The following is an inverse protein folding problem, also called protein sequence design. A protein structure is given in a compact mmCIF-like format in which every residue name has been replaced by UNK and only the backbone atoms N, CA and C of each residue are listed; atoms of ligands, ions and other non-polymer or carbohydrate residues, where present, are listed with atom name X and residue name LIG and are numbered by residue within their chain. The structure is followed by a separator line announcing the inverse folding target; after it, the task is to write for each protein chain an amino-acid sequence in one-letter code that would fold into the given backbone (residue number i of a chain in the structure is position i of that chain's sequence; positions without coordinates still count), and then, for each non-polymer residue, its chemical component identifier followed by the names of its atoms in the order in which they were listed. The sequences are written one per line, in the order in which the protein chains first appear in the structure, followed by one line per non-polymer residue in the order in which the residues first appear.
data_IF_378263240563
#
_entry.id   IF_378263240563
#
_cell.length_a   1.000
_cell.length_b   1.000
_cell.length_c   1.000
_cell.angle_alpha   90.00
_cell.angle_beta   90.00
_cell.angle_gamma   90.00
#
_symmetry.space_group_name_H-M   'P 1'
#
loop_
_entity.id
_entity.type
_entity.pdbx_description
1 polymer ?
#
# COMPACT_ATOMS: atom_id res chain seq x y z
N UNK A 1 -58.60 50.93 -15.43
CA UNK A 1 -58.48 49.89 -16.57
C UNK A 1 -57.57 48.89 -15.80
N UNK A 2 -58.19 47.70 -15.05
CA UNK A 2 -56.89 47.00 -14.46
C UNK A 2 -56.63 46.02 -15.66
N UNK A 3 -55.39 45.81 -15.56
CA UNK A 3 -54.88 45.13 -16.51
C UNK A 3 -54.98 43.68 -15.76
N UNK A 4 -55.26 42.51 -16.11
CA UNK A 4 -55.29 41.01 -15.93
C UNK A 4 -54.52 40.54 -16.38
N UNK A 5 -52.99 40.66 -15.91
CA UNK A 5 -52.08 39.89 -16.58
C UNK A 5 -52.48 38.38 -16.10
N UNK A 6 -52.37 37.74 -17.43
CA UNK A 6 -52.72 36.14 -17.65
C UNK A 6 -51.31 35.24 -18.00
N UNK A 7 -50.92 34.45 -16.47
CA UNK A 7 -49.96 33.91 -16.49
C UNK A 7 -49.95 32.41 -17.63
N UNK A 8 -49.02 31.89 -18.27
CA UNK A 8 -49.69 30.73 -19.24
C UNK A 8 -48.67 29.82 -18.49
N UNK A 9 -50.11 28.80 -18.30
CA UNK A 9 -49.39 27.65 -17.31
C UNK A 9 -48.63 26.88 -18.02
N UNK A 10 -47.05 27.15 -17.57
CA UNK A 10 -46.15 26.05 -18.41
C UNK A 10 -46.66 24.60 -18.08
N UNK A 11 -46.88 23.64 -19.21
CA UNK A 11 -46.96 22.54 -18.74
C UNK A 11 -45.40 21.65 -18.60
N UNK A 12 -45.60 21.50 -17.55
CA UNK A 12 -44.56 20.94 -16.95
C UNK A 12 -44.87 19.31 -17.22
N UNK A 13 -44.02 19.00 -18.26
CA UNK A 13 -44.07 17.50 -18.25
C UNK A 13 -43.20 16.40 -17.45
N UNK A 14 -44.40 15.78 -16.88
CA UNK A 14 -43.77 14.70 -15.50
C UNK A 14 -43.09 13.59 -16.72
N UNK A 15 -42.13 12.69 -16.07
CA UNK A 15 -41.71 11.88 -16.14
C UNK A 15 -42.59 10.72 -16.50
N UNK A 16 -42.34 9.96 -17.60
CA UNK A 16 -43.25 8.44 -17.09
C UNK A 16 -42.60 7.51 -16.62
N UNK A 17 -44.02 6.70 -16.24
CA UNK A 17 -43.22 5.33 -15.34
C UNK A 17 -42.42 4.65 -16.34
N UNK A 18 -42.31 4.68 -17.81
CA UNK A 18 -41.27 3.72 -18.29
C UNK A 18 -39.94 4.24 -18.52
N UNK A 19 -39.84 5.63 -18.58
CA UNK A 19 -38.75 6.24 -18.38
C UNK A 19 -37.94 5.62 -17.00
N UNK A 20 -38.64 5.85 -15.73
CA UNK A 20 -37.86 5.62 -14.92
C UNK A 20 -37.66 4.06 -14.80
N UNK A 21 -38.76 2.94 -15.23
CA UNK A 21 -38.20 1.77 -15.24
C UNK A 21 -37.10 1.88 -16.37
N UNK A 22 -37.07 2.38 -17.86
CA UNK A 22 -35.88 1.99 -18.51
C UNK A 22 -34.73 2.36 -17.59
N UNK A 23 -34.70 3.58 -16.63
CA UNK A 23 -33.44 3.66 -16.30
C UNK A 23 -32.73 3.00 -14.90
N UNK A 24 -33.73 2.21 -13.94
CA UNK A 24 -32.98 1.11 -13.08
C UNK A 24 -32.61 -0.18 -13.90
N UNK A 25 -33.39 -0.40 -14.55
CA UNK A 25 -32.67 -1.50 -15.68
C UNK A 25 -31.20 -1.38 -16.59
N UNK A 26 -31.13 -0.22 -16.60
CA UNK A 26 -29.89 0.48 -17.45
C UNK A 26 -29.20 0.25 -16.38
N UNK A 27 -29.54 0.71 -14.93
CA UNK A 27 -28.44 1.15 -13.83
C UNK A 27 -28.23 -0.55 -13.11
N UNK A 28 -29.00 -1.36 -13.10
CA UNK A 28 -28.81 -2.50 -12.99
C UNK A 28 -27.72 -3.71 -13.58
N UNK A 29 -27.85 -3.27 -15.29
CA UNK A 29 -27.12 -3.89 -15.85
C UNK A 29 -25.58 -3.67 -15.63
N UNK A 30 -25.66 -2.33 -15.56
CA UNK A 30 -23.84 -1.99 -15.59
C UNK A 30 -23.66 -2.06 -14.05
N UNK A 31 -24.35 -2.16 -12.84
CA UNK A 31 -23.77 -2.24 -11.54
C UNK A 31 -23.69 -4.18 -12.08
N UNK A 32 -24.76 -5.04 -12.38
CA UNK A 32 -23.55 -6.45 -12.58
C UNK A 32 -22.49 -6.29 -13.46
N UNK A 33 -21.84 -6.02 -14.14
CA UNK A 33 -20.31 -5.88 -15.21
C UNK A 33 -19.79 -5.00 -14.14
N UNK A 34 -19.81 -3.83 -13.30
CA UNK A 34 -18.80 -3.16 -12.67
C UNK A 34 -19.21 -3.15 -10.94
N UNK A 35 -19.20 -3.81 -10.64
CA UNK A 35 -19.43 -4.38 -9.12
C UNK A 35 -19.03 -5.23 -9.01
N UNK A 36 -18.11 -6.57 -9.44
CA UNK A 36 -17.47 -7.69 -9.67
C UNK A 36 -15.92 -6.81 -9.30
N UNK A 37 -15.77 -6.30 -10.47
CA UNK A 37 -14.46 -5.62 -10.73
C UNK A 37 -13.98 -4.56 -10.01
N UNK A 38 -15.27 -3.47 -8.85
CA UNK A 38 -14.71 -2.67 -8.01
C UNK A 38 -14.51 -3.23 -6.74
N UNK A 39 -15.00 -4.90 -6.24
CA UNK A 39 -15.02 -5.45 -5.32
C UNK A 39 -13.49 -5.62 -5.51
N UNK A 40 -12.63 -5.95 -6.24
CA UNK A 40 -11.06 -6.85 -6.49
C UNK A 40 -10.46 -5.99 -6.33
N UNK A 41 -10.61 -4.37 -6.75
CA UNK A 41 -9.56 -3.25 -7.14
C UNK A 41 -8.77 -3.08 -5.70
N UNK A 42 -9.65 -3.48 -4.72
CA UNK A 42 -9.17 -3.29 -3.02
C UNK A 42 -7.69 -4.03 -2.69
N UNK A 43 -7.69 -5.44 -3.22
CA UNK A 43 -7.44 -6.74 -2.90
C UNK A 43 -5.74 -6.56 -4.10
N UNK A 44 -6.07 -5.98 -4.81
CA UNK A 44 -4.99 -5.36 -6.11
C UNK A 44 -4.10 -4.03 -5.76
N UNK A 45 -4.87 -3.47 -5.74
CA UNK A 45 -3.92 -2.08 -4.82
C UNK A 45 -3.03 -2.64 -3.77
N UNK A 46 -3.42 -3.07 -2.42
CA UNK A 46 -2.74 -3.57 -1.60
C UNK A 46 -1.29 -4.81 -1.59
N UNK A 47 -1.89 -5.48 -2.68
CA UNK A 47 -0.70 -6.45 -3.37
C UNK A 47 0.25 -5.91 -4.43
N UNK A 48 -0.32 -4.69 -5.46
CA UNK A 48 1.04 -3.96 -5.76
C UNK A 48 1.38 -3.07 -4.72
N UNK A 49 0.86 -2.62 -3.75
CA UNK A 49 1.83 -1.39 -2.37
C UNK A 49 2.46 -2.57 -1.86
N UNK A 50 2.23 -4.04 -1.54
CA UNK A 50 3.52 -4.86 -1.14
C UNK A 50 4.16 -4.80 -1.80
N UNK A 51 4.16 -5.67 -2.98
CA UNK A 51 5.36 -6.11 -4.35
C UNK A 51 5.81 -4.89 -4.51
N UNK A 52 5.68 -3.27 -4.13
CA UNK A 52 6.00 -1.94 -4.26
C UNK A 52 7.51 -1.94 -3.29
N UNK A 53 6.93 -1.92 -1.78
CA UNK A 53 7.76 -2.17 -0.60
C UNK A 53 8.48 -2.97 -0.70
N UNK A 54 8.20 -4.43 -1.39
CA UNK A 54 9.38 -5.37 -1.38
C UNK A 54 10.55 -4.95 -2.36
N UNK A 55 9.93 -4.70 -3.53
CA UNK A 55 10.99 -3.57 -4.06
C UNK A 55 12.00 -2.68 -3.23
N UNK A 56 11.22 -1.79 -3.02
CA UNK A 56 11.90 -0.70 -2.38
C UNK A 56 13.02 -1.60 -1.09
N UNK A 57 12.47 -2.29 -0.30
CA UNK A 57 13.58 -2.77 0.75
C UNK A 57 15.02 -3.72 0.10
N UNK A 58 14.23 -4.61 -0.82
CA UNK A 58 15.65 -5.04 -1.63
C UNK A 58 16.94 -3.56 -2.17
N UNK A 59 16.14 -2.82 -2.51
CA UNK A 59 17.33 -1.58 -3.56
C UNK A 59 17.81 -1.17 -1.68
N UNK A 60 17.09 -0.52 -0.94
CA UNK A 60 17.74 0.17 0.25
C UNK A 60 18.45 -0.73 0.84
N UNK A 61 18.45 -2.35 1.25
CA UNK A 61 19.55 -3.16 1.99
C UNK A 61 20.71 -3.28 0.36
N UNK A 62 20.34 -3.52 -0.25
CA UNK A 62 22.10 -2.89 -1.26
C UNK A 62 22.54 -1.56 -1.54
N UNK A 63 21.87 -0.99 -1.16
CA UNK A 63 22.46 0.52 -1.14
C UNK A 63 23.01 0.49 0.16
N UNK A 64 22.33 0.32 1.48
CA UNK A 64 22.97 0.44 2.62
C UNK A 64 24.08 -0.40 2.48
N UNK A 65 24.35 -1.61 2.17
CA UNK A 65 25.54 -2.57 2.31
C UNK A 65 26.43 -1.79 1.48
N UNK A 66 26.14 -1.38 0.55
CA UNK A 66 27.20 -0.72 -0.75
C UNK A 66 27.69 0.51 0.03
N UNK A 67 27.00 1.04 0.65
CA UNK A 67 27.96 2.52 1.69
C UNK A 67 28.03 1.89 2.91
N UNK A 68 27.62 0.90 3.27
CA UNK A 68 28.72 0.30 4.78
C UNK A 68 30.00 -0.45 4.44
N UNK A 69 30.25 -1.24 3.32
CA UNK A 69 31.88 -1.40 2.60
C UNK A 69 32.43 0.08 2.53
N UNK A 70 32.04 0.34 1.84
CA UNK A 70 32.68 1.56 1.38
C UNK A 70 33.22 2.79 2.98
N UNK A 71 32.38 2.54 4.03
CA UNK A 71 33.01 3.36 4.56
C UNK A 71 33.82 2.64 6.05
N UNK A 72 33.72 1.45 5.31
CA UNK A 72 34.90 0.55 5.84
C UNK A 72 34.41 -0.59 7.32
N UNK A 73 33.12 -0.62 6.79
CA UNK A 73 32.44 -1.89 7.83
C UNK A 73 32.02 -1.31 8.99
N UNK A 74 31.16 0.16 9.54
CA UNK A 74 30.95 0.70 10.32
C UNK A 74 29.65 0.11 11.28
N UNK A 75 29.49 0.11 12.26
CA UNK A 75 28.41 -0.67 12.88
C UNK A 75 26.38 0.70 11.82
N UNK A 76 26.69 1.55 11.77
CA UNK A 76 25.67 2.85 11.21
C UNK A 76 26.23 3.32 9.64
N UNK A 77 25.19 3.75 8.77
CA UNK A 77 25.28 4.28 7.74
C UNK A 77 24.60 5.24 7.51
N UNK A 78 24.87 6.36 7.28
CA UNK A 78 23.75 7.81 6.99
C UNK A 78 23.51 7.73 5.27
N UNK A 79 22.42 7.17 5.15
CA UNK A 79 21.61 7.78 3.84
C UNK A 79 21.34 9.02 3.53
N UNK A 80 20.75 9.51 2.15
CA UNK A 80 20.52 10.84 1.63
C UNK A 80 18.75 10.67 2.06
N UNK A 81 18.57 11.75 2.81
CA UNK A 81 17.09 11.88 3.08
C UNK A 81 16.03 10.96 4.28
N UNK A 82 17.62 10.22 4.95
CA UNK A 82 17.27 9.39 5.98
C UNK A 82 17.61 9.53 7.00
N UNK A 83 17.17 9.01 8.18
CA UNK A 83 18.55 9.46 9.53
C UNK A 83 19.64 8.16 9.30
N UNK A 84 20.23 8.28 10.10
CA UNK A 84 21.35 6.97 10.29
C UNK A 84 20.66 5.66 10.07
N UNK A 85 20.89 4.96 9.11
CA UNK A 85 20.13 3.39 9.55
C UNK A 85 21.47 2.57 10.29
N UNK A 86 21.02 1.68 11.29
CA UNK A 86 21.64 0.88 11.94
C UNK A 86 21.69 -0.48 10.85
N UNK A 87 22.94 -1.20 11.28
CA UNK A 87 23.71 -2.10 10.11
C UNK A 87 23.73 -3.33 11.28
N UNK A 88 23.78 -4.64 10.65
CA UNK A 88 23.94 -5.89 11.66
C UNK A 88 25.38 -5.81 11.05
N UNK A 89 25.98 -7.13 12.04
CA UNK A 89 27.21 -7.42 11.54
C UNK A 89 27.66 -8.05 10.33
N UNK A 90 26.81 -8.41 9.09
CA UNK A 90 26.83 -8.56 7.92
C UNK A 90 26.98 -7.89 7.05
N UNK A 91 26.73 -6.44 7.92
CA UNK A 91 26.55 -5.23 6.95
C UNK A 91 25.20 -4.87 6.02
N UNK A 92 24.03 -5.51 6.56
CA UNK A 92 22.69 -4.86 5.96
C UNK A 92 21.70 -4.51 7.09
N UNK A 93 21.27 -4.24 6.56
CA UNK A 93 19.87 -2.72 7.77
C UNK A 93 19.75 -3.63 8.95
N UNK A 94 19.52 -3.32 9.99
CA UNK A 94 18.88 -4.27 11.01
C UNK A 94 17.19 -4.80 10.96
N UNK A 95 16.44 -5.46 11.16
CA UNK A 95 15.00 -6.06 10.61
C UNK A 95 14.32 -5.03 11.68
N UNK A 96 14.88 -3.59 11.84
CA UNK A 96 13.65 -2.86 12.72
C UNK A 96 13.27 -1.38 12.27
N UNK A 97 12.75 -0.82 12.78
CA UNK A 97 12.63 0.54 12.54
C UNK A 97 13.81 1.63 11.75
N UNK A 98 14.82 1.89 12.87
CA UNK A 98 16.17 2.37 12.68
C UNK A 98 16.94 1.81 11.85
N UNK A 99 16.64 0.63 11.58
CA UNK A 99 17.70 0.10 10.33
C UNK A 99 16.58 -0.17 8.69
N UNK A 100 15.84 -1.26 8.49
CA UNK A 100 15.52 -1.14 7.37
C UNK A 100 14.03 -0.62 7.17
N UNK A 101 13.23 -0.28 8.09
CA UNK A 101 12.07 0.77 8.11
C UNK A 101 12.84 2.09 7.70
N UNK A 102 13.73 2.59 7.78
CA UNK A 102 14.69 3.90 7.81
C UNK A 102 15.20 3.94 6.78
N UNK A 103 15.83 2.84 6.27
CA UNK A 103 16.50 2.66 5.11
C UNK A 103 15.30 2.69 3.60
N UNK A 104 14.38 1.78 3.38
CA UNK A 104 13.17 1.70 2.85
C UNK A 104 12.36 2.53 2.74
N UNK A 105 12.03 3.55 3.77
CA UNK A 105 11.43 4.26 4.35
C UNK A 105 10.43 4.01 4.22
N UNK A 106 9.68 2.96 5.21
CA UNK A 106 8.31 2.50 5.49
C UNK A 106 7.91 3.31 6.52
N UNK A 107 6.49 3.89 6.03
CA UNK A 107 5.91 4.81 6.88
C UNK A 107 5.44 3.98 7.67
N UNK A 108 5.31 4.45 9.09
CA UNK A 108 3.62 3.64 9.62
C UNK A 108 2.97 3.86 9.36
N UNK A 109 2.09 4.44 8.83
CA UNK A 109 1.02 4.71 8.16
C UNK A 109 0.53 4.14 7.29
N UNK A 110 1.70 3.32 6.47
CA UNK A 110 1.40 2.43 5.39
C UNK A 110 1.29 1.21 5.37
N UNK A 111 2.75 1.06 6.31
CA UNK A 111 3.13 -0.72 6.52
C UNK A 111 3.12 -0.68 8.15
N UNK A 112 2.97 -1.78 8.39
CA UNK A 112 3.22 -2.18 10.05
C UNK A 112 4.46 -3.43 9.31
N UNK A 113 5.97 -2.79 9.98
CA UNK A 113 7.36 -3.86 10.12
C UNK A 113 6.86 -4.11 11.91
N UNK A 114 7.05 -5.78 11.68
CA UNK A 114 7.30 -6.27 12.95
C UNK A 114 8.79 -7.24 12.77
N UNK A 115 8.96 -6.21 13.77
CA UNK A 115 10.45 -6.79 14.29
C UNK A 115 11.18 -7.81 14.50
N UNK A 116 12.30 -8.37 14.30
CA UNK A 116 13.09 -9.49 14.81
C UNK A 116 13.36 -9.43 15.99
N UNK A 117 13.73 -10.30 16.94
CA UNK A 117 13.23 -10.64 18.36
C UNK A 117 14.98 -9.89 18.87
N UNK A 118 16.05 -10.50 18.07
CA UNK A 118 17.43 -9.96 17.49
C UNK A 118 17.51 -9.24 16.54
N UNK A 119 17.26 -8.02 16.14
CA UNK A 119 17.13 -7.22 15.34
C UNK A 119 18.08 -7.56 14.17
N UNK A 120 19.19 -7.99 14.65
CA UNK A 120 20.97 -8.41 14.09
C UNK A 120 20.98 -9.69 13.05
N UNK A 121 19.95 -10.35 13.91
CA UNK A 121 20.42 -11.85 13.27
C UNK A 121 18.30 -12.37 13.24
N UNK A 122 17.62 -11.70 13.01
CA UNK A 122 16.17 -12.26 13.17
C UNK A 122 15.56 -11.56 12.14
N UNK A 123 14.81 -11.95 11.33
CA UNK A 123 14.11 -11.44 10.16
C UNK A 123 12.77 -10.66 10.35
N UNK A 124 12.85 -9.34 9.95
CA UNK A 124 11.33 -8.71 10.14
C UNK A 124 10.20 -9.53 9.55
N UNK A 125 9.26 -9.37 9.06
CA UNK A 125 8.06 -9.11 8.41
C UNK A 125 7.41 -7.57 8.35
N UNK A 126 7.16 -7.54 7.12
CA UNK A 126 6.40 -5.94 6.26
C UNK A 126 4.79 -6.17 5.82
N UNK A 127 3.77 -6.00 6.59
CA UNK A 127 2.59 -5.87 5.63
C UNK A 127 1.75 -4.58 5.57
N UNK A 128 1.25 -4.30 4.45
CA UNK A 128 0.70 -2.80 4.98
C UNK A 128 -0.52 -2.63 5.45
N UNK A 129 -0.83 -1.97 6.40
CA UNK A 129 -2.01 -1.78 7.04
C UNK A 129 -3.64 -1.70 6.52
N UNK A 130 -3.87 -2.08 6.84
CA UNK A 130 -5.63 -2.62 6.93
C UNK A 130 -5.54 -3.47 6.03
N UNK A 131 -4.65 -4.92 5.97
CA UNK A 131 -4.44 -5.66 5.32
C UNK A 131 -5.90 -6.94 5.81
N UNK A 132 -6.70 -7.13 5.17
CA UNK A 132 -7.77 -8.44 5.89
C UNK A 132 -7.08 -9.07 6.81
N UNK A 133 -6.41 -10.08 5.95
CA UNK A 133 -5.60 -11.23 6.72
C UNK A 133 -4.24 -10.24 6.77
N UNK A 134 -3.80 -10.10 7.95
CA UNK A 134 -1.95 -9.73 8.06
C UNK A 134 -0.82 -10.86 7.71
N UNK A 135 -1.93 -11.90 8.15
CA UNK A 135 -0.66 -13.15 7.96
C UNK A 135 -0.47 -13.98 6.69
N UNK A 136 -1.29 -13.20 5.56
CA UNK A 136 -1.14 -13.72 4.29
C UNK A 136 -1.02 -12.71 3.15
N UNK A 137 -1.03 -11.33 4.10
CA UNK A 137 -0.50 -10.12 3.03
C UNK A 137 0.98 -9.32 3.25
N UNK A 138 2.22 -10.12 3.28
CA UNK A 138 3.35 -10.05 3.78
C UNK A 138 4.62 -10.53 3.14
N UNK A 139 5.41 -9.54 3.57
CA UNK A 139 6.64 -10.24 3.24
C UNK A 139 7.84 -10.25 4.14
N UNK A 140 8.74 -11.00 4.32
CA UNK A 140 9.75 -11.28 5.49
C UNK A 140 11.35 -10.33 4.61
N UNK A 141 11.65 -9.39 5.62
CA UNK A 141 13.31 -9.24 5.14
C UNK A 141 13.77 -9.73 6.35
N UNK A 142 15.77 -10.44 5.89
CA UNK A 142 16.84 -10.77 6.58
C UNK A 142 17.29 -9.78 6.98
N UNK A 143 18.05 -9.82 7.89
CA UNK A 143 19.06 -8.76 7.84
C UNK A 143 20.68 -9.37 7.85
N UNK A 144 20.25 -10.59 8.17
CA UNK A 144 22.24 -11.43 7.65
C UNK A 144 22.53 -11.44 6.38
N UNK A 145 21.03 -11.51 5.52
CA UNK A 145 21.47 -11.71 3.83
C UNK A 145 20.98 -10.24 3.06
N UNK A 146 20.54 -9.40 3.80
CA UNK A 146 19.79 -8.53 3.05
C UNK A 146 18.50 -8.56 2.22
N UNK A 147 18.30 -10.09 1.86
CA UNK A 147 17.34 -10.76 0.88
C UNK A 147 15.55 -10.82 1.64
N UNK A 148 15.03 -10.79 1.02
CA UNK A 148 13.74 -10.58 1.50
C UNK A 148 12.92 -12.01 0.85
N UNK A 149 12.06 -12.36 1.95
CA UNK A 149 11.51 -14.03 1.21
C UNK A 149 10.02 -14.13 1.85
N UNK A 150 9.12 -14.80 1.49
CA UNK A 150 7.71 -15.14 2.01
C UNK A 150 6.95 -14.19 1.66
N UNK A 151 6.83 -14.11 0.61
CA UNK A 151 5.85 -13.28 -0.20
C UNK A 151 4.88 -13.98 -0.24
N UNK A 152 3.87 -13.87 0.40
CA UNK A 152 2.14 -13.91 0.44
C UNK A 152 1.13 -12.98 -0.01
N UNK A 153 0.13 -12.54 -0.87
CA UNK A 153 -0.75 -11.88 -1.10
C UNK A 153 -2.06 -12.01 -1.31
N UNK A 154 -2.07 -13.41 -0.88
CA UNK A 154 -3.60 -13.90 -1.01
C UNK A 154 -4.63 -13.56 0.55
N UNK A 155 -4.16 -12.76 0.95
CA UNK A 155 -4.98 -11.89 1.92
C UNK A 155 -4.79 -10.56 1.89
N UNK A 156 -4.63 -10.02 0.96
CA UNK A 156 -4.53 -8.17 0.57
C UNK A 156 -6.01 -8.41 -0.07
#
# INVERSE_FOLDING_TARGET
MNMMNQMAARKEKGFTLIELVMVIVILGILAAFALPRFADLGGDARRATLEGAQGSVKSAAAIAHSKWLAQGSTGSVALEGSTTVTMSPEGYPTSDADGIGAAAQLSTEDYTLTDGTDVAADPATVSPVGATTAASCIFSYDPTTGQTSGFDADGC
#
